data_IF_586396814427
#
_entry.id   IF_586396814427
#
_cell.length_a   1.000
_cell.length_b   1.000
_cell.length_c   1.000
_cell.angle_alpha   90.00
_cell.angle_beta   90.00
_cell.angle_gamma   90.00
#
_symmetry.space_group_name_H-M   'P 1'
#
loop_
_entity.id
_entity.type
_entity.pdbx_description
1 polymer ?
#
# COMPACT_ATOMS: atom_id res chain seq x y z
N UNK A 1 5.94 2.35 28.90
CA UNK A 1 5.25 3.25 27.13
C UNK A 1 5.01 2.03 26.07
N UNK A 2 4.41 1.60 25.59
CA UNK A 2 4.75 0.71 24.58
C UNK A 2 5.32 1.37 23.37
N UNK A 3 6.03 0.45 22.59
CA UNK A 3 7.04 0.38 21.62
C UNK A 3 5.90 0.77 20.60
N UNK A 4 6.51 1.45 19.36
CA UNK A 4 5.94 1.45 18.25
C UNK A 4 6.21 0.89 17.25
N UNK A 5 5.17 -0.07 16.66
CA UNK A 5 5.41 -1.03 15.22
C UNK A 5 5.81 -0.44 14.30
N UNK A 6 6.82 -0.45 13.39
CA UNK A 6 6.87 -0.27 12.05
C UNK A 6 6.22 -0.80 10.92
N UNK A 7 5.71 -0.73 10.40
CA UNK A 7 5.03 -1.55 9.16
C UNK A 7 6.52 -2.36 8.79
N UNK A 8 6.33 -3.37 7.86
CA UNK A 8 7.49 -3.70 7.06
C UNK A 8 7.35 -3.19 5.72
N UNK A 9 8.42 -3.53 4.75
CA UNK A 9 8.37 -2.83 3.78
C UNK A 9 7.17 -3.48 2.77
N UNK A 10 6.61 -4.34 2.62
CA UNK A 10 5.72 -4.56 1.55
C UNK A 10 4.54 -4.22 2.35
N UNK A 11 4.12 -3.93 3.45
CA UNK A 11 2.94 -3.56 4.25
C UNK A 11 2.85 -2.02 3.64
N UNK A 12 4.13 -1.26 3.92
CA UNK A 12 4.49 0.36 3.24
C UNK A 12 3.58 0.05 2.09
N UNK A 13 4.52 -0.47 1.25
CA UNK A 13 4.66 -0.36 -0.22
C UNK A 13 3.06 -0.36 -1.01
N UNK A 14 2.18 -1.57 0.03
CA UNK A 14 0.62 -2.05 -0.49
C UNK A 14 0.22 -0.28 -0.18
N UNK A 15 0.24 -0.05 1.39
CA UNK A 15 -0.70 1.38 1.60
C UNK A 15 -0.50 2.50 0.76
N UNK A 16 1.00 2.34 0.38
CA UNK A 16 1.20 3.49 -0.39
C UNK A 16 0.35 3.38 -2.10
N UNK A 17 0.58 2.07 -2.12
CA UNK A 17 -0.22 2.06 -3.52
C UNK A 17 -1.54 2.09 -3.60
N UNK A 18 -2.23 1.82 -2.46
CA UNK A 18 -3.78 1.66 -2.17
C UNK A 18 -4.10 3.10 -2.08
N UNK A 19 -3.00 4.36 -1.80
CA UNK A 19 -3.51 5.69 -2.26
C UNK A 19 -2.97 6.24 -3.48
N UNK A 20 -2.71 5.46 -4.27
CA UNK A 20 -2.01 6.00 -5.36
C UNK A 20 -3.11 5.23 -6.32
N UNK A 21 -3.42 4.19 -6.97
CA UNK A 21 -4.42 3.52 -6.98
C UNK A 21 -5.98 4.62 -6.62
N UNK A 22 -6.35 4.95 -5.51
CA UNK A 22 -7.07 5.44 -5.39
C UNK A 22 -8.61 4.61 -5.06
N UNK A 23 -9.70 5.21 -5.90
CA UNK A 23 -10.84 5.04 -5.81
C UNK A 23 -10.89 3.25 -6.74
N UNK A 24 -10.14 2.54 -7.66
CA UNK A 24 -10.32 1.92 -8.22
C UNK A 24 -9.21 0.72 -7.13
N UNK A 25 -9.08 1.52 -5.88
CA UNK A 25 -8.14 0.35 -5.04
C UNK A 25 -8.41 -1.62 -5.03
N UNK A 26 -8.41 -1.97 -6.00
CA UNK A 26 -8.49 -3.84 -5.64
C UNK A 26 -7.02 -4.32 -5.90
N UNK A 27 -6.89 -5.57 -5.25
CA UNK A 27 -5.77 -6.38 -5.18
C UNK A 27 -5.28 -6.30 -6.52
N UNK A 28 -5.43 -6.71 -7.35
CA UNK A 28 -4.71 -6.93 -8.81
C UNK A 28 -4.38 -5.39 -9.06
N UNK A 29 -4.72 -4.43 -9.29
CA UNK A 29 -4.80 -2.80 -9.93
C UNK A 29 -3.30 -3.21 -8.87
N UNK A 30 -3.16 -3.10 -7.17
CA UNK A 30 -2.59 -2.49 -6.30
C UNK A 30 -0.98 -3.40 -6.94
N UNK A 31 -1.44 -4.60 -6.90
CA UNK A 31 0.04 -5.37 -7.04
C UNK A 31 0.36 -4.91 -8.73
N UNK A 32 -0.10 -4.48 -9.46
CA UNK A 32 0.03 -3.86 -11.00
C UNK A 32 1.17 -2.36 -10.62
N UNK A 33 1.07 -1.68 -9.58
CA UNK A 33 0.67 -0.65 -9.26
C UNK A 33 2.29 -0.87 -8.74
N UNK A 34 2.79 -1.56 -7.24
CA UNK A 34 3.48 -1.99 -7.30
C UNK A 34 4.75 -2.39 -7.88
N UNK A 35 4.33 -3.31 -9.10
CA UNK A 35 5.48 -4.08 -10.10
C UNK A 35 5.91 -3.22 -10.86
N UNK A 36 5.25 -1.74 -11.20
CA UNK A 36 5.42 -0.89 -12.27
C UNK A 36 6.27 -0.32 -11.41
N UNK A 37 6.22 0.32 -10.04
CA UNK A 37 6.78 1.03 -9.77
C UNK A 37 8.45 0.77 -9.39
N UNK A 38 8.46 -0.80 -8.96
CA UNK A 38 9.35 -1.06 -8.47
C UNK A 38 9.91 -2.00 -9.34
N UNK A 39 9.45 -2.23 -10.70
CA UNK A 39 10.17 -2.95 -11.67
C UNK A 39 10.11 -4.78 -11.33
N UNK A 40 9.73 -4.97 -10.26
CA UNK A 40 9.70 -6.44 -9.49
C UNK A 40 7.94 -6.72 -9.53
N UNK A 41 8.11 -7.78 -10.30
CA UNK A 41 6.81 -8.63 -9.89
C UNK A 41 6.07 -8.81 -8.54
N UNK A 42 5.16 -8.49 -8.16
CA UNK A 42 4.81 -9.14 -6.38
C UNK A 42 3.66 -9.87 -6.54
N UNK A 43 3.86 -11.08 -5.78
CA UNK A 43 2.86 -12.26 -5.75
C UNK A 43 1.35 -11.25 -5.22
N UNK A 44 0.83 -11.45 -6.02
CA UNK A 44 -1.20 -11.19 -5.50
C UNK A 44 -1.14 -11.62 -4.17
N UNK A 45 -1.06 -12.92 -3.54
CA UNK A 45 -0.97 -13.58 -2.46
C UNK A 45 -0.57 -12.67 -0.96
N UNK A 46 0.72 -12.37 -1.66
CA UNK A 46 1.33 -11.03 -0.65
C UNK A 46 0.89 -9.67 -0.38
N UNK A 47 0.78 -9.57 -1.85
CA UNK A 47 -0.42 -7.88 -1.78
C UNK A 47 -1.77 -8.71 -0.70
N UNK A 48 -2.21 -9.42 -1.01
CA UNK A 48 -3.38 -9.92 -0.01
C UNK A 48 -3.48 -10.21 1.55
N UNK A 49 -2.32 -10.43 1.53
CA UNK A 49 -1.82 -10.89 2.62
C UNK A 49 -1.14 -9.68 3.83
N UNK A 50 -0.93 -8.80 3.14
CA UNK A 50 -0.49 -7.31 3.25
C UNK A 50 -1.51 -6.31 3.71
N UNK A 51 -2.84 -6.33 2.99
CA UNK A 51 -4.15 -5.90 3.08
C UNK A 51 -4.43 -6.27 4.01
N UNK A 52 -4.71 -7.49 4.43
CA UNK A 52 -5.31 -8.24 5.21
C UNK A 52 -4.82 -7.74 6.80
N UNK A 53 -3.05 -7.41 6.97
CA UNK A 53 -2.32 -6.78 8.36
C UNK A 53 -2.51 -5.43 8.56
N UNK A 54 -2.91 -5.03 7.20
CA UNK A 54 -2.99 -3.25 7.70
C UNK A 54 -4.28 -3.17 7.66
N UNK A 55 -5.44 -4.04 7.24
CA UNK A 55 -6.82 -3.86 7.94
C UNK A 55 -6.91 -4.34 9.30
N UNK A 56 -6.04 -5.18 9.56
CA UNK A 56 -6.25 -5.57 10.92
C UNK A 56 -5.87 -4.54 12.11
N UNK A 57 -4.58 -3.67 11.60
CA UNK A 57 -4.00 -2.32 11.79
C UNK A 57 -5.05 -1.18 11.98
N UNK A 58 -5.76 -1.18 11.19
CA UNK A 58 -6.75 0.17 10.99
C UNK A 58 -6.41 1.19 10.12
N UNK A 59 -4.98 0.60 9.09
CA UNK A 59 -4.72 1.45 8.14
C UNK A 59 -5.42 1.39 6.83
N UNK A 60 -6.19 0.20 6.45
CA UNK A 60 -6.93 0.26 5.27
C UNK A 60 -8.28 0.10 6.06
N UNK A 61 -9.44 0.11 5.61
CA UNK A 61 -10.81 -0.35 5.31
C UNK A 61 -10.68 -0.85 4.01
N UNK A 62 -11.82 -1.89 3.71
CA UNK A 62 -12.39 -2.78 2.57
C UNK A 62 -13.68 -2.46 2.51
N UNK A 63 -13.96 -2.80 1.40
CA UNK A 63 -16.09 -3.08 0.48
C UNK A 63 -16.21 -3.57 -0.10
N UNK A 64 -17.66 -4.17 -0.38
CA UNK A 64 -17.63 -4.66 -1.71
C UNK A 64 -18.28 -4.13 -2.45
N UNK A 65 -17.33 -4.09 -3.86
CA UNK A 65 -18.02 -3.19 -5.25
C UNK A 65 -19.56 -3.66 -5.54
N UNK A 66 -19.89 -3.08 -6.57
CA UNK A 66 -21.38 -3.62 -7.61
C UNK A 66 -20.91 -4.94 -7.78
N UNK A 67 -21.48 -6.36 -8.10
CA UNK A 67 -21.13 -7.19 -8.98
C UNK A 67 -21.22 -7.11 -10.25
N UNK A 68 -20.25 -7.79 -11.13
CA UNK A 68 -20.27 -7.46 -12.38
C UNK A 68 -20.86 -8.81 -13.24
N UNK A 69 -20.94 -9.05 -14.68
CA UNK A 69 -20.90 -9.65 -15.18
C UNK A 69 -19.65 -10.75 -15.54
N UNK A 70 -18.60 -9.45 -15.40
CA UNK A 70 -17.24 -9.79 -16.23
C UNK A 70 -16.78 -10.68 -15.20
N UNK A 71 -17.35 -10.41 -13.81
CA UNK A 71 -16.55 -11.25 -12.87
C UNK A 71 -17.60 -12.68 -12.43
N UNK A 72 -18.56 -12.91 -13.37
CA UNK A 72 -19.45 -14.10 -12.98
C UNK A 72 -20.68 -13.92 -11.89
N UNK A 73 -20.65 -12.72 -12.12
CA UNK A 73 -21.58 -11.79 -10.40
C UNK A 73 -20.75 -11.66 -9.35
N UNK A 74 -19.77 -11.91 -9.42
CA UNK A 74 -18.98 -11.74 -7.57
C UNK A 74 -18.36 -10.25 -7.81
N UNK A 75 -18.67 -9.14 -6.65
CA UNK A 75 -17.92 -8.48 -6.30
C UNK A 75 -16.96 -8.04 -6.22
N UNK A 76 -16.26 -7.35 -6.49
CA UNK A 76 -14.49 -6.35 -6.35
C UNK A 76 -14.16 -6.41 -4.85
N UNK A 77 -13.66 -6.58 -3.69
CA UNK A 77 -13.00 -5.76 -2.99
C UNK A 77 -12.14 -5.06 -3.06
N UNK A 78 -12.77 -3.65 -2.74
CA UNK A 78 -11.82 -2.31 -2.67
C UNK A 78 -11.18 -1.97 -1.80
N UNK A 79 -9.97 -1.21 -1.39
CA UNK A 79 -9.27 -0.83 -0.20
C UNK A 79 -9.31 0.42 -0.39
N UNK A 80 -9.22 1.36 0.86
CA UNK A 80 -8.97 2.48 0.52
C UNK A 80 -8.23 3.06 2.11
N UNK A 81 -7.56 3.84 2.39
CA UNK A 81 -6.67 4.14 3.59
C UNK A 81 -7.43 5.34 4.29
N UNK A 82 -7.58 4.55 5.49
CA UNK A 82 -7.84 5.37 6.81
C UNK A 82 -7.43 6.74 7.19
N UNK A 83 -8.15 7.31 7.86
CA UNK A 83 -7.42 8.47 8.90
C UNK A 83 -5.83 8.26 9.21
N UNK A 84 -5.96 7.07 9.99
CA UNK A 84 -4.59 6.84 10.63
C UNK A 84 -3.74 6.16 9.60
N UNK A 85 -3.95 5.59 8.35
CA UNK A 85 -3.33 4.93 7.48
C UNK A 85 -2.56 6.15 6.82
N UNK A 86 -3.55 7.56 6.50
CA UNK A 86 -2.74 8.16 5.86
C UNK A 86 -1.24 9.05 6.45
N UNK A 87 -1.86 9.00 8.02
CA UNK A 87 -1.13 9.60 9.09
C UNK A 87 -0.04 8.49 9.17
N UNK A 88 -0.14 7.20 8.95
CA UNK A 88 1.19 6.23 9.08
C UNK A 88 2.13 6.70 7.83
N UNK A 89 1.59 6.57 6.50
CA UNK A 89 2.55 6.94 5.41
C UNK A 89 3.05 8.73 5.60
N UNK A 90 2.56 9.00 5.79
CA UNK A 90 2.82 10.50 5.70
C UNK A 90 4.45 10.44 6.49
N UNK A 91 3.92 10.13 7.91
CA UNK A 91 4.98 9.72 8.90
C UNK A 91 6.33 8.61 8.38
N UNK A 92 5.89 7.52 8.12
CA UNK A 92 6.82 6.83 7.29
C UNK A 92 7.46 7.52 6.34
N UNK A 93 6.86 8.24 5.33
CA UNK A 93 7.79 8.92 4.15
C UNK A 93 8.91 10.01 4.73
N UNK A 94 8.12 10.60 5.68
CA UNK A 94 9.15 12.04 6.64
C UNK A 94 10.17 11.46 6.92
N UNK A 95 9.66 10.04 7.80
CA UNK A 95 11.01 9.25 8.40
C UNK A 95 12.28 9.03 7.28
N UNK A 96 11.62 8.29 6.34
CA UNK A 96 12.63 7.81 5.73
C UNK A 96 13.42 8.98 4.83
N UNK A 97 12.69 10.15 4.11
CA UNK A 97 13.36 11.32 3.83
C UNK A 97 14.56 11.51 4.74
N UNK A 98 14.01 12.00 5.59
CA UNK A 98 15.26 12.35 6.87
C UNK A 98 16.58 11.09 7.30
N UNK A 99 16.32 10.13 7.16
CA UNK A 99 17.20 9.17 6.83
C UNK A 99 18.45 9.17 5.97
N UNK A 100 17.48 9.42 4.67
CA UNK A 100 17.81 9.74 3.28
C UNK A 100 18.82 10.69 2.89
N UNK A 101 18.51 12.08 4.31
CA UNK A 101 19.07 13.09 3.33
C UNK A 101 20.54 12.95 3.99
N UNK A 102 21.34 13.84 2.73
CA UNK A 102 22.74 13.20 3.09
C UNK A 102 23.76 12.38 2.95
N UNK A 103 22.58 11.42 2.35
CA UNK A 103 23.54 10.03 1.77
C UNK A 103 24.43 10.06 0.75
N UNK A 104 25.33 9.71 0.96
CA UNK A 104 26.15 9.83 -0.50
C UNK A 104 25.43 8.34 -1.50
N UNK A 105 24.97 9.22 -3.28
CA UNK A 105 24.25 8.15 -4.04
C UNK A 105 23.05 8.08 -3.60
N UNK A 106 22.31 8.60 -2.53
CA UNK A 106 20.90 8.85 -3.07
C UNK A 106 20.47 10.61 -2.91
N UNK A 107 20.83 11.14 -2.42
CA UNK A 107 20.39 12.88 -2.90
C UNK A 107 20.15 13.06 -4.11
N UNK A 108 20.10 12.11 -4.93
CA UNK A 108 19.15 12.65 -6.08
C UNK A 108 19.06 11.64 -7.01
N UNK A 109 18.09 11.20 -7.92
CA UNK A 109 17.42 10.27 -8.55
C UNK A 109 18.58 9.75 -9.68
N UNK A 110 19.10 8.60 -9.78
CA UNK A 110 19.77 8.13 -10.94
C UNK A 110 18.93 8.29 -12.25
N UNK A 111 19.58 9.02 -13.09
CA UNK A 111 18.47 8.88 -14.62
C UNK A 111 19.09 7.55 -15.34
#
# INVERSE_FOLDING_TARGET
MRKRDYLGQLELMVLFAVMRVNRNAYGVLISQEISKQSGRDVAIASVYAALERLEKKGLVTSCLGEPTAERGGKARTYFKPTMAGLKEARDAHGTLLRLCSGLPGLARPIA
#
